data_IF_042785984204
#
_entry.id   IF_042785984204
#
_cell.length_a   1.000
_cell.length_b   1.000
_cell.length_c   1.000
_cell.angle_alpha   90.00
_cell.angle_beta   90.00
_cell.angle_gamma   90.00
#
_symmetry.space_group_name_H-M   'P 1'
#
loop_
_entity.id
_entity.type
_entity.pdbx_description
1 polymer ?
#
# COMPACT_ATOMS: atom_id res chain seq x y z
N UNK A 1 4.91 29.72 -3.37
CA UNK A 1 3.53 28.79 -3.75
C UNK A 1 2.63 28.73 -2.79
N UNK A 2 1.64 29.50 -3.43
CA UNK A 2 0.41 29.34 -2.40
C UNK A 2 -0.29 28.03 -1.84
N UNK A 3 0.00 27.90 -0.57
CA UNK A 3 -0.82 26.35 0.51
C UNK A 3 -2.31 26.10 -0.57
N UNK A 4 -2.31 24.94 -0.70
CA UNK A 4 -3.98 24.15 -0.84
C UNK A 4 -4.28 24.57 0.04
N UNK A 5 -5.68 25.35 -0.54
CA UNK A 5 -6.33 26.16 0.31
C UNK A 5 -7.28 25.03 1.66
N UNK A 6 -7.02 25.38 2.91
CA UNK A 6 -7.48 23.96 3.89
C UNK A 6 -9.25 24.04 3.49
N UNK A 7 -9.64 22.59 3.58
CA UNK A 7 -11.24 22.33 3.14
C UNK A 7 -11.32 22.13 1.57
N UNK A 8 -10.15 22.23 0.68
CA UNK A 8 -10.01 21.56 -0.77
C UNK A 8 -10.58 19.91 -0.79
N UNK A 9 -11.44 20.10 -1.80
CA UNK A 9 -11.50 18.17 -1.77
C UNK A 9 -10.88 18.10 -2.97
N UNK A 10 -11.06 16.89 -3.10
CA UNK A 10 -10.10 15.73 -4.26
C UNK A 10 -10.57 16.53 -5.78
N UNK A 11 -11.90 16.27 -5.80
CA UNK A 11 -12.75 16.73 -6.75
C UNK A 11 -11.99 17.69 -7.73
N UNK A 12 -11.64 19.08 -6.70
CA UNK A 12 -11.17 20.35 -7.19
C UNK A 12 -9.75 20.68 -7.44
N UNK A 13 -8.81 19.01 -7.17
CA UNK A 13 -7.42 18.85 -8.00
C UNK A 13 -8.03 17.83 -9.05
N UNK A 14 -9.20 17.26 -9.59
CA UNK A 14 -9.40 15.92 -10.42
C UNK A 14 -8.20 16.25 -11.62
N UNK A 15 -8.65 17.70 -12.25
CA UNK A 15 -7.63 17.43 -13.30
C UNK A 15 -6.48 17.15 -13.36
N UNK A 16 -6.11 18.10 -12.11
CA UNK A 16 -4.24 18.21 -12.16
C UNK A 16 -3.56 16.32 -11.76
N UNK A 17 -4.81 15.95 -10.97
CA UNK A 17 -3.95 14.45 -10.66
C UNK A 17 -4.38 13.96 -12.19
N UNK A 18 -5.67 14.17 -12.37
CA UNK A 18 -5.18 13.19 -13.88
C UNK A 18 -4.09 13.55 -14.98
N UNK A 19 -3.58 14.83 -14.93
CA UNK A 19 -2.35 15.32 -15.65
C UNK A 19 -1.27 14.53 -15.31
N UNK A 20 -1.12 14.62 -14.00
CA UNK A 20 0.22 13.30 -13.15
C UNK A 20 0.04 12.61 -12.92
N UNK A 21 -1.14 11.54 -13.26
CA UNK A 21 -1.21 10.16 -14.01
C UNK A 21 -0.66 9.72 -14.86
N UNK A 22 -1.19 10.52 -15.99
CA UNK A 22 -1.01 10.67 -17.34
C UNK A 22 0.39 11.05 -18.07
N UNK A 23 1.45 11.65 -17.20
CA UNK A 23 2.23 11.86 -16.90
C UNK A 23 3.56 10.96 -16.05
N UNK A 24 2.81 10.08 -15.61
CA UNK A 24 3.14 8.78 -15.20
C UNK A 24 3.68 9.20 -13.73
N UNK A 25 3.95 10.35 -13.22
CA UNK A 25 4.20 10.94 -12.06
C UNK A 25 3.88 10.19 -10.76
N UNK A 26 2.62 10.17 -10.75
CA UNK A 26 1.53 9.72 -9.75
C UNK A 26 0.59 8.29 -10.33
N UNK A 27 0.58 7.81 -9.33
CA UNK A 27 -0.53 6.79 -9.50
C UNK A 27 -1.73 7.12 -8.23
N UNK A 28 -2.87 6.34 -8.89
CA UNK A 28 -4.07 6.29 -7.57
C UNK A 28 -4.35 5.21 -7.83
N UNK A 29 -3.87 4.53 -6.08
CA UNK A 29 -4.73 3.57 -5.41
C UNK A 29 -6.07 3.66 -4.89
N UNK A 30 -7.46 3.08 -5.66
CA UNK A 30 -8.57 3.10 -5.19
C UNK A 30 -9.09 2.54 -3.72
N UNK A 31 -9.76 3.02 -3.39
CA UNK A 31 -10.35 1.64 -1.99
C UNK A 31 -11.37 1.08 -2.88
N UNK A 32 -11.56 0.41 -2.05
CA UNK A 32 -12.58 -0.96 -2.26
C UNK A 32 -13.36 -1.04 -1.16
N UNK A 33 -14.65 -1.19 -1.47
CA UNK A 33 -15.98 -1.55 -0.75
C UNK A 33 -15.84 -2.74 -0.14
N UNK A 34 -15.36 -3.85 -0.72
CA UNK A 34 -15.90 -5.45 -0.12
C UNK A 34 -14.82 -6.11 -0.90
N UNK A 35 -13.84 -6.71 -0.25
CA UNK A 35 -12.28 -7.69 -0.56
C UNK A 35 -12.92 -8.84 -1.44
N UNK A 36 -13.91 -8.41 -2.62
CA UNK A 36 -14.41 -10.29 -3.91
C UNK A 36 -14.18 -9.41 -4.73
N UNK A 37 -14.01 -10.51 -5.88
CA UNK A 37 -13.61 -10.53 -6.69
C UNK A 37 -14.83 -10.66 -7.91
N UNK A 38 -14.24 -9.90 -9.41
CA UNK A 38 -13.57 -8.97 -9.66
C UNK A 38 -13.36 -7.68 -8.82
N UNK A 39 -11.73 -7.41 -8.23
CA UNK A 39 -11.85 -5.96 -7.24
C UNK A 39 -12.89 -5.12 -7.97
N UNK A 40 -12.21 -4.33 -9.06
CA UNK A 40 -12.40 -3.38 -9.93
C UNK A 40 -13.74 -3.35 -9.86
N UNK A 41 -15.16 -4.60 -9.35
CA UNK A 41 -16.22 -3.65 -9.47
C UNK A 41 -16.77 -3.55 -8.45
N UNK A 42 -15.92 -3.58 -7.08
CA UNK A 42 -15.99 -3.12 -5.56
C UNK A 42 -15.26 -1.73 -5.61
N UNK A 43 -14.57 -1.14 -6.61
CA UNK A 43 -13.80 0.25 -6.33
C UNK A 43 -14.95 1.21 -6.08
N UNK A 44 -14.21 2.40 -5.02
CA UNK A 44 -14.83 3.39 -4.51
C UNK A 44 -14.23 4.41 -5.27
N UNK A 45 -14.60 5.30 -6.51
CA UNK A 45 -13.97 5.99 -7.06
C UNK A 45 -13.72 7.56 -6.37
N UNK A 46 -14.86 7.79 -5.21
CA UNK A 46 -14.05 8.86 -4.33
C UNK A 46 -13.01 9.25 -3.72
N UNK A 47 -13.13 7.53 -3.07
CA UNK A 47 -11.85 7.57 -1.91
C UNK A 47 -10.93 6.25 -2.17
N UNK A 48 -9.44 7.18 -2.66
CA UNK A 48 -8.20 7.08 -2.94
C UNK A 48 -7.05 7.29 -2.13
N UNK A 49 -5.64 6.74 -2.78
CA UNK A 49 -4.52 7.50 -1.94
C UNK A 49 -4.18 8.00 -3.55
N UNK A 50 -2.72 8.67 -3.35
CA UNK A 50 -2.30 8.90 -4.10
C UNK A 50 -0.52 8.59 -4.11
N UNK A 51 0.11 7.73 -4.73
CA UNK A 51 1.66 7.84 -4.66
C UNK A 51 2.67 7.86 -5.63
N UNK A 52 3.58 8.10 -5.17
CA UNK A 52 4.61 8.79 -6.23
C UNK A 52 4.49 7.30 -6.96
N UNK A 53 5.65 8.32 -8.33
CA UNK A 53 6.54 7.59 -9.62
C UNK A 53 7.30 6.25 -8.47
N UNK A 54 8.54 6.78 -7.22
CA UNK A 54 9.07 5.64 -7.15
C UNK A 54 9.57 6.40 -5.91
N UNK A 55 10.35 5.83 -4.99
CA UNK A 55 10.87 6.30 -3.77
C UNK A 55 11.82 7.18 -4.02
N UNK A 56 12.67 7.39 -4.96
CA UNK A 56 13.42 8.57 -5.25
C UNK A 56 12.59 9.76 -4.89
N UNK A 57 11.71 9.86 -6.04
CA UNK A 57 10.88 11.13 -6.05
C UNK A 57 10.07 11.18 -5.05
N UNK A 58 9.93 10.31 -4.01
CA UNK A 58 9.29 10.63 -3.02
C UNK A 58 10.39 11.06 -1.49
N UNK A 59 11.80 10.84 -1.98
CA UNK A 59 12.56 11.12 -1.25
C UNK A 59 13.17 12.69 -1.36
N UNK A 60 12.99 13.19 -2.72
CA UNK A 60 13.73 13.96 -3.35
C UNK A 60 12.28 15.14 -2.81
N UNK A 61 10.87 15.08 -3.09
CA UNK A 61 10.20 15.96 -2.27
C UNK A 61 9.47 15.90 -0.99
N UNK A 62 10.40 15.29 -0.11
CA UNK A 62 10.11 15.29 1.36
C UNK A 62 11.53 15.74 2.23
N UNK A 63 12.53 16.66 0.99
CA UNK A 63 14.17 16.78 1.58
C UNK A 63 14.48 15.89 2.18
N UNK A 64 14.35 14.24 2.34
CA UNK A 64 14.79 13.29 3.48
C UNK A 64 16.33 13.76 3.25
N UNK A 65 16.77 13.42 4.20
CA UNK A 65 18.53 13.43 4.49
C UNK A 65 18.67 12.14 3.97
N UNK A 66 19.52 11.85 3.30
CA UNK A 66 19.85 10.38 2.53
C UNK A 66 20.53 9.95 3.16
N UNK A 67 21.53 10.22 4.68
CA UNK A 67 22.26 9.29 5.15
C UNK A 67 21.40 9.12 6.83
N UNK A 68 20.38 9.54 7.44
CA UNK A 68 19.20 9.42 8.26
C UNK A 68 18.26 8.43 7.41
N UNK A 69 18.08 8.38 6.05
CA UNK A 69 17.65 7.32 5.99
C UNK A 69 17.76 5.50 6.20
N UNK A 70 19.48 5.76 5.96
CA UNK A 70 19.85 4.52 6.38
C UNK A 70 20.59 4.67 7.09
N UNK A 71 20.18 4.91 8.39
CA UNK A 71 20.53 5.07 9.77
C UNK A 71 19.59 4.50 10.64
N UNK A 72 19.57 3.81 11.04
CA UNK A 72 18.02 3.36 12.13
C UNK A 72 17.74 4.23 13.21
N UNK A 73 17.33 5.46 13.13
CA UNK A 73 16.79 6.44 14.11
C UNK A 73 15.46 6.05 13.69
N UNK A 74 15.12 6.17 15.28
CA UNK A 74 13.54 5.85 15.30
C UNK A 74 12.63 7.27 15.15
N UNK A 75 13.53 8.82 15.06
CA UNK A 75 12.69 9.53 14.74
C UNK A 75 12.20 9.91 13.86
N UNK A 76 12.47 8.89 12.53
CA UNK A 76 11.75 8.70 11.11
C UNK A 76 10.87 7.65 11.14
N UNK A 77 10.18 7.26 12.18
CA UNK A 77 8.96 5.85 11.85
C UNK A 77 8.15 5.75 11.09
N UNK A 78 7.67 7.34 11.07
CA UNK A 78 6.49 7.44 9.85
C UNK A 78 7.00 7.68 8.47
N UNK A 79 8.26 7.95 8.88
CA UNK A 79 8.71 7.91 7.33
C UNK A 79 8.98 6.93 6.69
N UNK A 80 9.62 6.50 7.32
CA UNK A 80 9.96 4.97 6.86
C UNK A 80 8.78 3.89 6.46
N UNK A 81 7.87 4.05 7.22
CA UNK A 81 6.33 3.64 6.82
C UNK A 81 5.78 3.90 5.75
N UNK A 82 5.97 5.05 5.20
CA UNK A 82 5.70 6.38 4.24
C UNK A 82 6.10 5.72 3.00
N UNK A 83 7.87 5.31 2.89
CA UNK A 83 8.94 5.13 1.78
C UNK A 83 8.59 3.46 1.67
N UNK A 84 8.22 2.48 2.96
CA UNK A 84 7.90 0.88 3.04
C UNK A 84 6.88 0.45 1.92
N UNK A 85 5.51 1.78 2.35
CA UNK A 85 4.71 1.36 1.67
C UNK A 85 4.75 1.32 -0.20
N UNK A 86 5.35 3.20 0.01
CA UNK A 86 5.93 3.80 -1.69
C UNK A 86 6.60 2.43 -2.47
N UNK A 87 7.56 1.67 -1.72
CA UNK A 87 8.45 0.68 -2.13
C UNK A 87 7.30 -0.65 -2.72
N UNK A 88 6.87 -0.78 -2.01
CA UNK A 88 5.82 -2.34 -2.26
C UNK A 88 4.78 -1.98 -3.11
N UNK A 89 3.79 -0.61 -3.19
CA UNK A 89 3.41 -0.28 -4.03
C UNK A 89 3.93 -0.28 -5.56
N UNK A 90 4.85 0.63 -6.00
CA UNK A 90 5.93 0.49 -7.00
C UNK A 90 6.21 -1.53 -7.34
N UNK A 91 6.45 -2.02 -6.90
CA UNK A 91 6.80 -3.31 -6.92
C UNK A 91 5.68 -3.78 -7.69
N UNK A 92 4.60 -3.93 -6.73
CA UNK A 92 3.16 -4.05 -7.37
C UNK A 92 2.81 -3.69 -8.58
N UNK A 93 3.15 -2.83 -9.03
CA UNK A 93 2.74 -2.24 -10.78
C UNK A 93 3.57 -2.65 -11.49
N UNK A 94 5.11 -3.03 -11.26
CA UNK A 94 6.01 -3.31 -11.80
C UNK A 94 6.02 -4.67 -12.23
N UNK A 95 5.16 -5.78 -12.06
CA UNK A 95 4.64 -7.45 -11.45
C UNK A 95 3.85 -6.89 -12.15
N UNK A 96 2.71 -5.73 -12.48
CA UNK A 96 1.43 -5.73 -13.63
C UNK A 96 0.06 -5.87 -12.54
N UNK A 97 0.77 -5.91 -11.18
CA UNK A 97 0.00 -6.28 -10.38
C UNK A 97 -1.00 -4.76 -9.65
N UNK A 98 -2.31 -4.41 -9.91
CA UNK A 98 -3.11 -3.46 -9.76
C UNK A 98 -3.54 -3.18 -8.30
N UNK A 99 -3.30 -2.40 -7.27
CA UNK A 99 -2.98 -2.58 -5.72
C UNK A 99 -4.71 -1.52 -5.92
N UNK A 100 -5.36 -1.98 -4.74
CA UNK A 100 -6.33 -1.39 -4.35
C UNK A 100 -5.50 -1.01 -2.78
N UNK A 101 -6.57 -0.39 -1.93
CA UNK A 101 -6.64 -0.45 -0.72
C UNK A 101 -8.25 -0.79 0.36
N UNK A 102 -8.67 -1.11 1.62
CA UNK A 102 -9.42 -0.78 2.17
C UNK A 102 -9.68 -0.29 3.59
N UNK A 103 -10.08 0.87 3.71
CA UNK A 103 -10.40 1.23 5.28
C UNK A 103 -11.88 0.98 5.71
N UNK A 104 -12.11 1.15 6.90
CA UNK A 104 -13.72 1.22 7.44
C UNK A 104 -13.83 2.56 7.79
N UNK A 105 -14.78 2.60 7.21
CA UNK A 105 -15.90 4.00 7.60
C UNK A 105 -15.98 4.57 8.95
N UNK A 106 -15.92 3.52 10.05
CA UNK A 106 -16.10 3.85 11.33
C UNK A 106 -15.24 3.42 12.21
N UNK A 107 -14.17 2.78 11.99
CA UNK A 107 -12.96 2.73 12.97
C UNK A 107 -11.92 2.78 11.99
N UNK A 108 -11.13 3.19 12.79
CA UNK A 108 -9.52 3.56 11.78
C UNK A 108 -8.54 2.12 11.61
N UNK A 109 -9.31 1.13 11.62
CA UNK A 109 -9.12 -0.06 10.70
C UNK A 109 -8.73 0.21 8.78
N UNK A 110 -7.51 0.16 8.85
CA UNK A 110 -7.06 0.14 7.64
C UNK A 110 -6.35 -1.49 6.75
N UNK A 111 -6.38 -1.40 5.72
CA UNK A 111 -5.17 -2.41 4.96
C UNK A 111 -4.45 -2.08 3.76
N UNK A 112 -3.38 -1.88 3.62
CA UNK A 112 -2.61 -1.05 3.14
C UNK A 112 -2.75 -1.32 1.74
N UNK A 113 -2.56 -2.54 1.05
CA UNK A 113 -3.32 -3.35 -0.07
C UNK A 113 -4.27 -4.13 -0.08
N UNK A 114 -4.72 -4.28 -1.13
CA UNK A 114 -5.56 -5.49 -1.63
C UNK A 114 -5.14 -5.89 -2.92
N UNK A 115 -4.95 -6.93 -3.26
CA UNK A 115 -5.02 -7.30 -4.93
C UNK A 115 -5.36 -8.31 -5.34
N UNK A 116 -5.60 -8.24 -6.38
CA UNK A 116 -6.43 -9.70 -6.95
C UNK A 116 -5.09 -10.50 -7.72
N UNK A 117 -4.65 -11.88 -7.10
CA UNK A 117 -3.25 -12.75 -7.59
C UNK A 117 -3.81 -14.22 -7.49
N UNK A 118 -3.31 -14.44 -8.75
CA UNK A 118 -3.67 -16.12 -9.08
C UNK A 118 -5.20 -16.71 -8.24
N UNK A 119 -6.19 -15.85 -8.87
CA UNK A 119 -7.89 -16.39 -8.64
C UNK A 119 -8.32 -15.76 -7.42
N UNK A 120 -7.45 -15.25 -6.75
CA UNK A 120 -7.45 -14.82 -4.99
C UNK A 120 -7.20 -13.37 -4.52
N UNK A 121 -8.66 -12.97 -3.73
CA UNK A 121 -7.63 -11.88 -3.35
C UNK A 121 -6.83 -12.02 -2.14
N UNK A 122 -5.79 -11.23 -2.10
CA UNK A 122 -5.03 -10.93 -1.05
C UNK A 122 -4.58 -9.76 -0.62
N UNK A 123 -5.18 -10.23 0.76
CA UNK A 123 -5.19 -8.41 1.91
C UNK A 123 -3.88 -8.31 2.45
N UNK A 124 -2.48 -7.09 1.78
CA UNK A 124 -1.75 -6.83 2.05
C UNK A 124 -1.27 -5.71 3.15
N UNK A 125 -0.64 -6.17 4.26
CA UNK A 125 -0.09 -4.72 5.61
C UNK A 125 1.28 -5.10 5.15
N UNK A 126 1.88 -3.71 5.31
CA UNK A 126 3.34 -3.35 5.17
C UNK A 126 3.75 -2.94 6.22
N UNK A 127 4.73 -3.63 6.65
CA UNK A 127 5.34 -3.08 7.97
C UNK A 127 6.80 -2.41 7.77
N UNK A 128 7.25 -1.58 8.12
CA UNK A 128 8.82 -0.95 8.13
C UNK A 128 9.77 -1.75 9.23
N UNK A 129 8.99 -1.96 10.32
CA UNK A 129 10.20 -2.42 11.06
C UNK A 129 9.70 -3.98 11.61
N UNK A 130 10.53 -4.46 12.84
CA UNK A 130 10.43 -6.05 12.79
C UNK A 130 10.15 -6.42 14.10
N UNK A 131 9.15 -5.91 14.79
CA UNK A 131 8.41 -5.68 15.86
C UNK A 131 6.86 -5.11 15.75
N UNK A 132 6.22 -5.94 14.80
CA UNK A 132 5.08 -5.37 14.66
C UNK A 132 3.92 -6.24 14.52
N UNK A 133 2.68 -5.68 15.30
CA UNK A 133 1.44 -6.38 15.34
C UNK A 133 0.10 -6.12 14.31
N UNK A 134 -0.18 -7.21 13.69
CA UNK A 134 -0.90 -6.83 12.17
C UNK A 134 -2.64 -6.69 12.79
N UNK A 135 -2.70 -5.70 13.44
CA UNK A 135 -4.13 -5.62 13.92
C UNK A 135 -5.32 -5.80 12.90
N UNK A 136 -5.06 -4.82 12.28
CA UNK A 136 -5.80 -4.52 11.44
C UNK A 136 -6.28 -5.80 10.12
N UNK A 137 -4.92 -5.99 9.85
CA UNK A 137 -4.67 -7.45 9.07
C UNK A 137 -5.75 -8.66 9.66
N UNK A 138 -5.41 -8.75 10.90
CA UNK A 138 -5.99 -9.94 11.90
C UNK A 138 -7.72 -10.07 11.97
N UNK A 139 -7.82 -8.46 12.02
CA UNK A 139 -9.53 -8.04 11.50
C UNK A 139 -9.79 -8.67 10.90
N UNK A 140 -9.13 -7.99 10.01
CA UNK A 140 -10.16 -8.14 8.45
C UNK A 140 -10.15 -9.92 8.39
N UNK A 141 -8.99 -10.19 8.25
CA UNK A 141 -9.42 -11.82 7.79
C UNK A 141 -10.20 -12.60 8.75
N UNK A 142 -10.49 -12.25 10.15
CA UNK A 142 -11.55 -12.78 10.79
C UNK A 142 -13.30 -12.63 10.44
N UNK A 143 -12.82 -11.16 9.70
CA UNK A 143 -13.92 -10.95 9.11
C UNK A 143 -14.43 -11.18 7.62
N UNK A 144 -13.14 -11.76 6.77
CA UNK A 144 -13.54 -12.09 5.55
C UNK A 144 -12.84 -14.09 5.36
N UNK A 145 -13.51 -14.84 6.35
CA UNK A 145 -12.21 -16.19 6.98
C UNK A 145 -12.03 -17.04 5.60
N UNK A 146 -12.74 -16.83 4.30
CA UNK A 146 -12.36 -17.25 3.27
C UNK A 146 -10.95 -16.90 2.37
N UNK A 147 -10.04 -15.52 3.22
CA UNK A 147 -8.82 -14.61 2.89
C UNK A 147 -7.81 -15.36 3.62
N UNK A 148 -6.69 -15.59 2.92
CA UNK A 148 -5.21 -15.30 4.23
C UNK A 148 -4.45 -14.07 3.80
N UNK A 149 -4.52 -13.52 5.06
CA UNK A 149 -3.50 -12.13 5.07
C UNK A 149 -2.09 -12.22 4.65
N UNK A 150 -1.65 -11.45 4.05
CA UNK A 150 -0.06 -11.35 3.59
C UNK A 150 0.55 -9.86 4.32
N UNK A 151 1.67 -10.15 5.00
CA UNK A 151 2.22 -8.86 5.58
C UNK A 151 3.72 -9.03 4.73
N UNK A 152 4.22 -7.99 4.59
CA UNK A 152 5.25 -7.34 3.65
C UNK A 152 6.00 -6.66 4.87
N UNK A 153 7.22 -7.11 5.13
CA UNK A 153 8.14 -6.73 6.61
C UNK A 153 9.53 -7.19 6.50
N UNK A 154 10.13 -6.17 7.56
CA UNK A 154 11.66 -6.34 7.58
C UNK A 154 11.96 -8.34 8.11
N UNK A 155 11.46 -9.09 8.13
CA UNK A 155 11.28 -10.17 8.63
C UNK A 155 11.23 -11.20 7.87
N UNK A 156 11.89 -12.42 7.83
CA UNK A 156 12.07 -13.31 7.19
C UNK A 156 10.84 -13.92 7.13
N UNK A 157 10.88 -15.00 6.19
CA UNK A 157 9.35 -15.87 5.39
C UNK A 157 8.89 -16.48 6.80
N UNK A 158 7.57 -16.26 7.12
CA UNK A 158 6.92 -17.03 7.74
C UNK A 158 5.47 -17.34 7.54
N UNK A 159 4.90 -18.76 7.71
CA UNK A 159 3.67 -19.34 7.32
C UNK A 159 2.77 -19.24 8.18
N UNK A 160 1.78 -18.59 8.83
CA UNK A 160 0.55 -18.90 9.82
C UNK A 160 -0.61 -19.21 9.06
N UNK A 161 -1.90 -19.95 9.67
CA UNK A 161 -2.65 -20.57 9.45
C UNK A 161 -3.66 -19.15 8.48
N UNK A 162 -3.51 -18.17 9.44
CA UNK A 162 -4.42 -17.00 8.98
C UNK A 162 -3.46 -16.12 7.86
N UNK A 163 -2.08 -16.11 8.33
CA UNK A 163 -1.66 -15.00 7.33
C UNK A 163 0.15 -15.35 6.87
N UNK A 164 0.66 -15.03 6.15
CA UNK A 164 2.03 -15.20 5.31
C UNK A 164 2.71 -13.82 5.65
N UNK A 165 4.06 -14.07 5.82
CA UNK A 165 4.98 -12.96 6.23
C UNK A 165 5.98 -12.79 5.22
N UNK A 166 6.30 -12.12 4.39
CA UNK A 166 7.52 -12.21 3.19
C UNK A 166 8.13 -11.05 3.79
N UNK A 167 9.45 -11.38 3.52
CA UNK A 167 10.62 -10.42 3.36
C UNK A 167 10.41 -9.14 2.54
N UNK A 168 10.24 -8.01 2.41
CA UNK A 168 10.70 -6.85 1.54
C UNK A 168 11.10 -7.50 0.04
N UNK A 169 12.07 -7.66 0.22
CA UNK A 169 13.13 -8.16 -0.77
C UNK A 169 12.59 -9.54 -1.61
N UNK A 170 11.46 -10.00 -1.11
CA UNK A 170 11.02 -11.43 -1.91
C UNK A 170 9.51 -10.88 -2.60
N UNK A 171 8.84 -9.60 -2.77
CA UNK A 171 7.67 -9.28 -3.10
C UNK A 171 7.88 -9.72 -4.57
N UNK A 172 8.60 -9.24 -5.70
CA UNK A 172 9.21 -10.15 -6.94
C UNK A 172 8.88 -11.41 -7.42
N UNK A 173 9.56 -12.52 -6.01
CA UNK A 173 9.71 -13.91 -5.86
C UNK A 173 8.39 -14.55 -5.59
N UNK A 174 7.75 -13.62 -4.45
CA UNK A 174 5.89 -13.94 -4.27
C UNK A 174 4.95 -14.10 -5.20
N UNK A 175 5.17 -13.11 -6.29
CA UNK A 175 3.90 -12.78 -7.06
C UNK A 175 4.19 -13.02 -8.31
N UNK A 176 5.67 -13.66 -8.99
CA UNK A 176 5.83 -13.89 -9.97
C UNK A 176 5.24 -15.46 -10.39
N UNK A 177 4.52 -16.19 -10.97
CA UNK A 177 3.83 -17.23 -11.44
C UNK A 177 4.89 -18.34 -11.13
N UNK A 178 4.93 -19.61 -10.67
CA UNK A 178 5.66 -20.88 -10.47
C UNK A 178 5.27 -21.26 -12.16
N UNK A 179 6.17 -21.17 -12.48
CA UNK A 179 6.19 -22.03 -13.99
C UNK A 179 6.29 -23.60 -13.77
#
# INVERSE_FOLDING_TARGET
MEPVRQGSRAKDFELAIQWLMDAGIVHKVSRIREPKMPLKFYEDIDAFKLFLLDCGLLACMTDAPADQMLIGDNAFTEFKGAFTEQYVMQQLLVLGIKPYYWSNAKTPAEIDFVVQYNNRVVPVEVKAEVNVRARSLAQFVKDNPELKGLRISMKGYADQEWMENIPLVAIGAYFTPQT
#
